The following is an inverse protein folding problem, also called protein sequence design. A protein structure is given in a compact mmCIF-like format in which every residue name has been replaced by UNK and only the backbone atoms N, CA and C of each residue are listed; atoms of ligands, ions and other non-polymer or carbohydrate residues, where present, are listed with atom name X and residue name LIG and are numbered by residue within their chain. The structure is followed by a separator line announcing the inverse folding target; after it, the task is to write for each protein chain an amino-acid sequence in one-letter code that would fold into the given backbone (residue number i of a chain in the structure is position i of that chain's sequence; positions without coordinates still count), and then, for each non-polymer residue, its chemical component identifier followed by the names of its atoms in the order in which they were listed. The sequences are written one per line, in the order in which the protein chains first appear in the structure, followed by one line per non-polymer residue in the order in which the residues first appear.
data_IF_315668511931
#
_entry.id   IF_315668511931
#
_cell.length_a   1.000
_cell.length_b   1.000
_cell.length_c   1.000
_cell.angle_alpha   90.00
_cell.angle_beta   90.00
_cell.angle_gamma   90.00
#
_symmetry.space_group_name_H-M   'P 1'
#
loop_
_entity.id
_entity.type
_entity.pdbx_description
1 polymer ?
#
# COMPACT_ATOMS: atom_id res chain seq x y z
N UNK A 1 -2.61 2.36 -12.91
CA UNK A 1 -2.64 2.85 -12.01
C UNK A 1 -2.49 4.99 -12.07
N UNK A 2 -2.98 5.07 -11.45
CA UNK A 2 -2.94 7.01 -11.65
C UNK A 2 -1.81 7.52 -11.26
N UNK A 3 -0.53 7.36 -10.48
CA UNK A 3 0.52 7.36 -10.09
C UNK A 3 1.53 7.05 -10.92
N UNK A 4 1.22 5.54 -11.95
CA UNK A 4 2.58 5.42 -12.61
C UNK A 4 2.87 6.11 -13.63
N UNK A 5 2.26 6.87 -14.25
CA UNK A 5 2.94 7.69 -15.26
C UNK A 5 3.91 9.05 -14.31
N UNK A 6 3.48 9.10 -13.36
CA UNK A 6 4.32 10.05 -12.41
C UNK A 6 5.43 9.46 -11.76
N UNK A 7 5.53 8.14 -11.47
CA UNK A 7 6.87 7.71 -10.90
C UNK A 7 7.39 7.14 -12.25
N UNK A 8 7.30 7.12 -13.41
CA UNK A 8 7.99 6.83 -14.73
C UNK A 8 8.58 8.03 -14.88
N UNK A 9 7.95 9.60 -14.93
CA UNK A 9 8.43 10.40 -14.94
C UNK A 9 9.64 10.94 -13.95
N UNK A 10 9.31 10.77 -12.95
CA UNK A 10 10.77 10.97 -12.13
C UNK A 10 11.42 10.09 -12.37
N UNK A 11 11.89 8.80 -12.87
CA UNK A 11 12.94 7.53 -13.47
C UNK A 11 12.75 7.00 -12.09
N UNK A 12 11.66 6.72 -11.44
CA UNK A 12 12.12 5.40 -10.24
C UNK A 12 11.96 4.16 -11.62
N UNK A 13 13.20 3.36 -10.72
CA UNK A 13 13.31 1.92 -11.55
C UNK A 13 12.29 0.93 -10.75
N UNK A 14 11.15 1.12 -9.93
CA UNK A 14 10.05 -0.24 -9.43
C UNK A 14 9.24 1.15 -8.75
N UNK A 15 8.14 0.39 -9.01
CA UNK A 15 6.05 1.26 -8.90
C UNK A 15 5.52 0.22 -7.52
N UNK A 16 5.65 0.39 -6.23
CA UNK A 16 5.71 -1.16 -4.88
C UNK A 16 4.08 -0.23 -5.09
N UNK A 17 3.16 -1.45 -5.44
CA UNK A 17 1.65 -0.98 -5.30
C UNK A 17 0.68 -1.95 -4.58
N UNK A 18 -0.86 -1.70 -3.96
CA UNK A 18 -1.48 -2.60 -4.03
C UNK A 18 -2.32 -3.14 -4.63
N UNK A 19 -2.59 -2.35 -5.65
CA UNK A 19 -3.35 -3.04 -7.25
C UNK A 19 -3.08 -2.64 -8.31
N UNK A 20 -3.18 -2.99 -9.36
CA UNK A 20 -3.25 -2.62 -11.29
C UNK A 20 -3.86 -3.73 -11.72
N UNK A 21 -4.18 -3.23 -12.93
CA UNK A 21 -5.69 -3.40 -13.64
C UNK A 21 -4.47 -4.37 -14.83
N UNK A 22 -4.90 -5.46 -15.27
CA UNK A 22 -3.71 -6.60 -16.35
C UNK A 22 -3.38 -5.42 -17.31
N UNK A 23 -4.12 -4.19 -17.62
CA UNK A 23 -3.91 -3.54 -18.86
C UNK A 23 -2.40 -2.86 -18.64
N UNK A 24 -2.45 -1.79 -17.75
CA UNK A 24 -1.31 -1.41 -17.30
C UNK A 24 -0.41 -1.77 -17.20
N UNK A 25 0.18 -3.21 -16.91
CA UNK A 25 1.18 -4.00 -16.96
C UNK A 25 2.00 -4.06 -18.72
N UNK A 26 0.65 -4.09 -19.86
CA UNK A 26 1.70 -4.26 -20.98
C UNK A 26 1.96 -2.56 -21.23
N UNK A 27 1.21 -1.30 -21.31
CA UNK A 27 1.81 -0.54 -21.70
C UNK A 27 2.74 0.27 -21.33
N UNK A 28 3.94 -0.49 -20.41
CA UNK A 28 4.96 0.27 -19.61
C UNK A 28 6.39 -0.72 -19.33
N UNK A 29 6.26 -1.89 -20.38
CA UNK A 29 7.57 -3.11 -20.58
C UNK A 29 8.60 -2.65 -20.45
N UNK A 30 9.28 -2.89 -19.88
CA UNK A 30 10.93 -2.28 -19.66
C UNK A 30 11.20 -1.39 -19.56
N UNK A 31 9.89 -0.36 -18.79
CA UNK A 31 9.61 1.23 -18.67
C UNK A 31 10.29 1.27 -16.90
N UNK A 32 9.64 0.54 -16.05
CA UNK A 32 9.71 0.14 -14.87
C UNK A 32 9.14 -1.31 -14.04
N UNK A 33 9.78 -1.40 -13.03
CA UNK A 33 9.42 -2.33 -12.69
C UNK A 33 8.06 -2.46 -11.97
N UNK A 34 6.86 -3.06 -12.05
CA UNK A 34 5.41 -2.78 -11.18
C UNK A 34 5.87 -4.23 -10.12
N UNK A 35 5.46 -3.71 -9.07
CA UNK A 35 5.36 -4.72 -8.01
C UNK A 35 3.79 -4.50 -7.02
N UNK A 36 3.45 -5.79 -7.64
CA UNK A 36 2.25 -5.58 -6.55
C UNK A 36 1.91 -6.55 -5.63
N UNK A 37 1.71 -5.97 -4.46
CA UNK A 37 2.24 -6.95 -3.32
C UNK A 37 0.52 -6.72 -2.76
N UNK A 38 -0.45 -6.34 -2.92
CA UNK A 38 -1.22 -6.19 -2.24
C UNK A 38 -2.21 -5.38 -1.22
N UNK A 39 -3.61 -4.68 -1.40
CA UNK A 39 -3.81 -3.38 -1.13
C UNK A 39 -3.47 -3.89 0.73
N UNK A 40 -4.48 -4.62 0.97
CA UNK A 40 -3.95 -5.20 2.62
C UNK A 40 -3.01 -5.89 2.83
N UNK A 41 -2.08 -6.17 2.32
CA UNK A 41 -0.65 -6.66 2.72
C UNK A 41 0.21 -5.75 2.38
N UNK A 42 0.26 -4.39 2.25
CA UNK A 42 0.74 -2.97 2.08
C UNK A 42 0.10 -1.91 3.18
N UNK A 43 -1.16 -1.98 3.67
CA UNK A 43 -1.71 -1.07 4.97
C UNK A 43 -2.09 -1.91 6.09
N UNK A 44 -1.72 -2.74 6.22
CA UNK A 44 -1.73 -3.61 7.35
C UNK A 44 -1.34 -3.34 8.80
N UNK A 45 0.14 -2.65 8.62
CA UNK A 45 0.87 -2.01 9.60
C UNK A 45 0.35 -0.20 9.42
N UNK A 46 -0.20 0.26 9.07
CA UNK A 46 -0.41 1.70 9.19
C UNK A 46 -1.59 1.99 10.60
N UNK A 47 -2.16 1.44 11.08
CA UNK A 47 -2.99 0.71 12.54
C UNK A 47 -2.18 1.00 13.38
N UNK A 48 -1.08 0.55 13.51
CA UNK A 48 0.25 0.45 14.75
C UNK A 48 0.51 1.43 14.41
N UNK A 49 1.19 2.52 13.22
CA UNK A 49 1.46 3.90 12.75
C UNK A 49 0.60 4.91 13.75
N UNK A 50 -0.45 4.96 13.19
CA UNK A 50 -1.96 5.69 13.56
C UNK A 50 -1.78 5.36 15.38
N UNK A 51 -1.85 4.54 16.17
CA UNK A 51 -1.94 4.32 16.89
C UNK A 51 -0.83 5.10 17.93
N UNK A 52 0.43 4.43 17.68
CA UNK A 52 1.74 4.93 18.35
C UNK A 52 1.70 6.50 17.91
N UNK A 53 1.29 7.51 17.22
CA UNK A 53 1.58 8.94 17.21
C UNK A 53 0.09 9.49 18.05
N UNK A 54 -1.14 8.56 17.59
CA UNK A 54 -2.30 9.27 18.62
C UNK A 54 -2.04 9.15 20.24
N UNK A 55 -1.32 8.06 20.82
CA UNK A 55 -0.68 7.88 21.66
C UNK A 55 0.29 8.63 22.16
N UNK A 56 1.09 8.95 22.05
CA UNK A 56 2.16 10.06 21.82
C UNK A 56 1.66 11.43 22.00
N UNK A 57 0.74 11.88 20.84
CA UNK A 57 0.33 13.32 20.81
C UNK A 57 -0.97 13.33 21.08
N UNK A 58 -1.81 12.64 21.67
CA UNK A 58 -3.11 12.80 22.69
C UNK A 58 -3.48 12.12 23.74
N UNK A 59 -2.35 12.97 24.71
CA UNK A 59 -2.44 12.28 25.87
C UNK A 59 -4.05 12.24 26.88
N UNK A 60 -3.65 11.23 27.46
CA UNK A 60 -5.13 10.17 27.92
C UNK A 60 -6.24 9.81 26.80
N UNK A 61 -6.04 9.89 25.45
CA UNK A 61 -6.19 8.97 24.52
C UNK A 61 -5.74 7.31 24.42
N UNK A 62 -6.89 6.77 24.55
CA UNK A 62 -6.30 4.96 24.73
C UNK A 62 -6.92 4.97 23.18
N UNK A 63 -5.88 3.93 22.48
CA UNK A 63 -6.09 3.48 20.78
C UNK A 63 -5.91 1.74 21.30
N UNK A 64 -7.42 1.36 20.46
CA UNK A 64 -7.88 0.37 20.46
C UNK A 64 -7.72 -0.45 19.13
N UNK A 65 -7.17 -1.56 18.74
CA UNK A 65 -6.96 -2.22 17.47
C UNK A 65 -7.87 -3.61 17.13
N UNK A 66 -8.74 -3.29 16.11
CA UNK A 66 -9.53 -4.55 15.63
C UNK A 66 -7.96 -5.90 15.48
N UNK A 67 -8.86 -6.92 15.78
CA UNK A 67 -8.20 -8.15 15.92
C UNK A 67 -8.39 -9.01 14.25
N UNK A 68 -9.64 -8.67 14.16
CA UNK A 68 -10.75 -8.56 12.83
C UNK A 68 -9.64 -8.89 11.77
N UNK A 69 -9.47 -9.88 10.77
CA UNK A 69 -9.02 -9.65 9.71
C UNK A 69 -9.86 -9.62 8.56
N UNK A 70 -9.61 -8.24 7.92
CA UNK A 70 -10.23 -8.12 7.13
C UNK A 70 -10.07 -8.32 5.68
N UNK A 71 -9.19 -8.72 5.17
CA UNK A 71 -8.66 -9.33 4.60
C UNK A 71 -9.79 -10.24 3.36
N UNK A 72 -10.05 -9.97 2.24
CA UNK A 72 -10.96 -10.70 1.65
C UNK A 72 -9.99 -12.07 0.55
N UNK A 73 -8.43 -11.86 0.69
CA UNK A 73 -7.81 -12.41 -0.33
C UNK A 73 -6.99 -13.56 0.33
N UNK A 74 -7.15 -14.65 0.08
CA UNK A 74 -6.50 -16.28 0.79
C UNK A 74 -5.75 -16.29 -0.23
N UNK A 75 -4.36 -16.37 -0.24
CA UNK A 75 -3.25 -17.19 -1.59
C UNK A 75 -3.54 -18.81 -1.27
N UNK A 76 -3.00 -19.22 -2.14
CA UNK A 76 -3.26 -21.07 -2.49
C UNK A 76 -1.50 -21.41 -2.08
#
# INVERSE_FOLDING_TARGET
AFLLGDAIREGADAFVTGEMHYHDYFDHEQEIQICVIGHYQSEQYTKEIFKSIIEERCEGVKCHMSSVNTNPIHYL
#
